data_IF_823320071101
#
_entry.id   IF_823320071101
#
_cell.length_a   1.000
_cell.length_b   1.000
_cell.length_c   1.000
_cell.angle_alpha   90.00
_cell.angle_beta   90.00
_cell.angle_gamma   90.00
#
_symmetry.space_group_name_H-M   'P 1'
#
loop_
_entity.id
_entity.type
_entity.pdbx_description
1 polymer ?
#
# COMPACT_ATOMS: atom_id res chain seq x y z
N UNK A 1 20.88 -2.96 1.39
CA UNK A 1 20.16 -2.00 1.88
C UNK A 1 19.47 -1.70 0.77
N UNK A 2 17.82 -1.30 0.81
CA UNK A 2 17.07 -0.11 0.18
C UNK A 2 16.60 0.79 1.11
N UNK A 3 16.66 2.22 0.61
CA UNK A 3 15.91 3.25 1.49
C UNK A 3 14.97 4.34 0.48
N UNK A 4 14.12 4.61 1.08
CA UNK A 4 13.27 5.28 0.51
C UNK A 4 13.20 6.69 0.34
N UNK A 5 13.86 7.84 -0.81
CA UNK A 5 14.55 8.42 -1.06
C UNK A 5 13.23 9.70 -1.19
N UNK A 6 12.23 9.79 -2.38
CA UNK A 6 11.03 10.31 -2.24
C UNK A 6 9.42 9.27 -2.66
N UNK A 7 8.53 9.71 -2.30
CA UNK A 7 7.34 9.01 -2.43
C UNK A 7 6.17 9.91 -2.69
N UNK A 8 5.64 10.15 -3.59
CA UNK A 8 4.54 11.12 -4.55
C UNK A 8 3.37 11.19 -3.55
N UNK A 9 3.48 10.23 -2.14
CA UNK A 9 2.58 11.14 -1.09
C UNK A 9 0.99 10.54 -1.62
N UNK A 10 0.51 10.39 -2.30
CA UNK A 10 -1.27 10.51 -2.66
C UNK A 10 -1.95 8.87 -3.18
N UNK A 11 -2.76 9.01 -2.43
CA UNK A 11 -3.80 7.50 -2.66
C UNK A 11 -4.19 7.47 -3.95
N UNK A 12 -3.98 8.42 -5.27
CA UNK A 12 -4.23 8.34 -6.70
C UNK A 12 -3.46 6.88 -7.33
N UNK A 13 -4.52 6.39 -8.07
CA UNK A 13 -3.36 5.62 -9.17
C UNK A 13 -2.45 6.19 -9.92
N UNK A 14 -1.95 7.30 -10.27
CA UNK A 14 -1.05 8.23 -10.24
C UNK A 14 0.14 8.63 -9.89
N UNK A 15 -0.29 8.73 -8.22
CA UNK A 15 0.57 8.94 -7.09
C UNK A 15 1.43 7.63 -7.14
N UNK A 16 1.03 6.71 -7.17
CA UNK A 16 1.19 5.23 -6.89
C UNK A 16 3.31 4.96 -6.71
N UNK A 17 4.03 5.73 -6.47
CA UNK A 17 5.40 6.02 -6.99
C UNK A 17 6.17 6.33 -5.53
N UNK A 18 7.13 5.37 -5.44
CA UNK A 18 8.31 5.42 -4.27
C UNK A 18 9.86 5.36 -5.45
N UNK A 19 10.90 6.26 -5.05
CA UNK A 19 11.73 6.27 -5.44
C UNK A 19 12.79 5.84 -4.48
N UNK A 20 13.30 4.59 -4.70
CA UNK A 20 14.46 3.94 -3.44
C UNK A 20 16.17 3.87 -4.04
N UNK A 21 16.87 3.82 -3.01
CA UNK A 21 18.02 4.58 -2.69
C UNK A 21 18.94 2.89 -2.44
N UNK A 22 19.43 2.66 -3.50
CA UNK A 22 19.95 1.13 -2.88
C UNK A 22 21.65 0.92 -3.12
N UNK A 23 22.18 0.53 -1.64
CA UNK A 23 23.64 0.42 -2.19
C UNK A 23 24.47 -0.78 -2.49
N UNK A 24 25.17 -0.61 -3.22
CA UNK A 24 25.48 -1.83 -3.47
C UNK A 24 24.81 -2.45 -4.79
N UNK A 25 24.22 -2.10 -5.50
CA UNK A 25 23.64 -2.36 -7.07
C UNK A 25 24.39 -2.34 -8.14
N UNK A 26 24.85 -3.59 -9.06
CA UNK A 26 25.32 -3.04 -10.30
C UNK A 26 24.64 -3.36 -11.12
N UNK A 27 24.71 -2.46 -12.15
CA UNK A 27 23.72 -2.87 -13.33
C UNK A 27 23.07 -1.44 -14.05
N UNK A 28 22.88 -2.09 -15.46
CA UNK A 28 22.90 -0.83 -16.04
C UNK A 28 21.27 -0.32 -15.86
N UNK A 29 20.94 0.77 -15.77
CA UNK A 29 19.70 1.52 -15.19
C UNK A 29 18.32 1.58 -16.66
N UNK A 30 17.64 1.46 -16.92
CA UNK A 30 16.60 1.06 -18.14
C UNK A 30 16.52 2.42 -18.98
N UNK A 31 16.11 2.58 -19.54
CA UNK A 31 15.89 4.31 -19.85
C UNK A 31 14.15 4.53 -19.96
N UNK A 32 14.08 5.40 -19.82
CA UNK A 32 12.24 5.97 -19.75
C UNK A 32 12.68 6.30 -21.48
N UNK A 33 11.06 5.93 -22.07
CA UNK A 33 10.91 6.76 -23.18
C UNK A 33 10.85 7.59 -23.41
N UNK A 34 11.07 8.55 -24.12
CA UNK A 34 11.60 9.60 -24.35
C UNK A 34 9.90 10.77 -25.26
N UNK A 35 8.78 9.50 -25.56
CA UNK A 35 7.72 9.36 -25.64
C UNK A 35 6.63 9.31 -25.22
N UNK A 36 5.17 9.78 -25.04
CA UNK A 36 3.74 9.11 -24.32
C UNK A 36 3.79 7.67 -25.32
N UNK A 37 3.50 7.11 -24.40
CA UNK A 37 3.37 5.69 -24.98
C UNK A 37 1.72 5.58 -26.12
N UNK A 38 1.43 5.25 -26.89
CA UNK A 38 0.24 5.17 -27.97
C UNK A 38 -0.51 3.93 -27.99
N UNK A 39 -1.94 4.03 -27.80
CA UNK A 39 -2.95 2.83 -27.86
C UNK A 39 -2.15 2.11 -28.99
N UNK A 40 -2.54 0.83 -29.19
CA UNK A 40 -2.05 -0.33 -29.78
C UNK A 40 -0.31 -0.69 -30.15
N UNK A 41 0.13 0.44 -29.59
CA UNK A 41 1.79 -0.02 -29.12
C UNK A 41 2.27 -1.18 -28.47
N UNK A 42 3.14 -2.24 -28.94
CA UNK A 42 3.65 -3.04 -28.22
C UNK A 42 3.98 -3.16 -26.82
N UNK A 43 3.75 -3.99 -25.73
CA UNK A 43 4.56 -4.04 -24.45
C UNK A 43 4.48 -4.91 -23.97
N UNK A 44 5.89 -5.02 -23.09
CA UNK A 44 6.27 -6.04 -22.44
C UNK A 44 6.19 -5.80 -20.67
N UNK A 45 5.44 -6.92 -20.02
CA UNK A 45 5.74 -6.54 -18.90
C UNK A 45 6.60 -7.42 -17.93
N UNK A 46 7.53 -6.87 -17.21
CA UNK A 46 8.70 -8.01 -16.40
C UNK A 46 8.56 -7.69 -14.62
N UNK A 47 8.35 -8.87 -14.24
CA UNK A 47 8.33 -8.83 -12.41
C UNK A 47 8.82 -10.18 -12.13
N UNK A 48 8.17 -10.42 -10.74
CA UNK A 48 7.80 -11.87 -10.27
C UNK A 48 6.88 -12.02 -9.43
N UNK A 49 5.70 -12.64 -10.57
CA UNK A 49 4.68 -13.09 -10.29
C UNK A 49 4.59 -13.62 -8.72
N UNK A 50 3.93 -13.30 -8.03
CA UNK A 50 3.85 -14.38 -6.49
C UNK A 50 5.52 -14.48 -6.11
N UNK A 51 6.31 -13.70 -5.95
CA UNK A 51 7.47 -13.84 -5.72
C UNK A 51 8.26 -14.83 -6.45
N UNK A 52 7.82 -15.45 -7.56
CA UNK A 52 8.77 -16.69 -7.70
C UNK A 52 9.57 -16.16 -8.91
N UNK A 53 10.40 -16.86 -9.94
CA UNK A 53 10.93 -16.24 -10.80
C UNK A 53 10.75 -15.63 -11.66
N UNK A 54 11.32 -14.33 -12.46
CA UNK A 54 11.23 -13.21 -13.17
C UNK A 54 10.57 -13.81 -14.18
N UNK A 55 9.19 -12.94 -14.77
CA UNK A 55 8.45 -13.75 -15.84
C UNK A 55 7.94 -12.67 -16.84
N UNK A 56 8.09 -12.75 -17.88
CA UNK A 56 7.94 -11.79 -19.30
C UNK A 56 6.45 -11.94 -19.55
N UNK A 57 5.51 -11.27 -19.27
CA UNK A 57 4.50 -11.02 -20.62
C UNK A 57 4.40 -9.93 -21.66
N UNK A 58 3.30 -10.27 -22.65
CA UNK A 58 3.76 -9.59 -24.02
C UNK A 58 2.08 -8.78 -23.82
N UNK A 59 1.95 -8.03 -24.05
CA UNK A 59 0.41 -7.34 -24.94
C UNK A 59 1.05 -5.96 -25.74
N UNK A 60 -0.15 -5.32 -25.63
CA UNK A 60 -0.39 -4.02 -26.13
C UNK A 60 -1.08 -2.53 -25.11
N UNK A 61 -0.32 -1.86 -25.85
CA UNK A 61 -1.36 -0.54 -24.59
C UNK A 61 -2.99 -0.45 -25.47
N UNK A 62 -3.88 -0.90 -24.48
CA UNK A 62 -5.10 -0.99 -25.00
C UNK A 62 -5.88 0.12 -24.47
N UNK A 63 -5.42 1.07 -23.81
CA UNK A 63 -6.31 2.89 -23.46
C UNK A 63 -5.20 3.55 -22.74
N UNK A 64 -5.13 4.61 -22.63
CA UNK A 64 -4.39 5.90 -22.16
C UNK A 64 -5.88 6.29 -21.41
N UNK A 65 -5.67 6.20 -19.93
CA UNK A 65 -6.70 7.00 -18.45
C UNK A 65 -6.06 8.49 -18.14
N UNK A 66 -6.98 8.89 -18.13
CA UNK A 66 -6.57 9.94 -16.92
C UNK A 66 -5.82 11.37 -17.12
N UNK A 67 -5.90 11.54 -18.77
CA UNK A 67 -5.46 12.30 -19.62
C UNK A 67 -4.00 11.79 -20.12
N UNK A 68 -3.97 10.67 -19.67
CA UNK A 68 -2.26 9.73 -20.27
C UNK A 68 -1.37 9.38 -18.96
N UNK A 69 -1.89 9.78 -17.79
CA UNK A 69 -1.37 9.72 -16.72
C UNK A 69 -1.40 8.14 -16.35
N UNK A 70 -2.65 6.99 -16.32
CA UNK A 70 -1.97 5.38 -16.53
C UNK A 70 -2.48 4.91 -18.01
N UNK A 71 -1.38 3.88 -17.66
CA UNK A 71 -1.25 3.12 -19.16
C UNK A 71 -2.31 1.96 -18.61
N UNK A 72 -3.51 1.42 -19.69
CA UNK A 72 -4.31 0.35 -19.74
C UNK A 72 -3.55 -0.69 -20.56
N UNK A 73 -3.01 -1.65 -20.07
CA UNK A 73 -2.58 -2.90 -20.72
C UNK A 73 -3.05 -4.14 -20.75
N UNK A 74 -3.53 -5.27 -21.83
CA UNK A 74 -4.03 -6.66 -21.84
C UNK A 74 -2.74 -7.45 -21.32
N UNK A 75 -1.22 -6.98 -21.08
CA UNK A 75 0.19 -7.62 -20.64
C UNK A 75 -0.38 -8.47 -19.60
N UNK A 76 -0.35 -9.54 -19.15
CA UNK A 76 -0.88 -10.31 -18.30
C UNK A 76 -0.12 -9.80 -16.71
N UNK A 77 -0.63 -8.69 -15.88
CA UNK A 77 -0.53 -8.98 -14.52
C UNK A 77 -0.89 -9.65 -13.39
N UNK A 78 -0.16 -10.03 -12.62
CA UNK A 78 -0.67 -10.41 -11.80
C UNK A 78 0.33 -9.90 -10.19
N UNK A 79 -0.36 -10.34 -9.01
CA UNK A 79 0.33 -9.78 -8.10
C UNK A 79 2.12 -10.11 -7.61
N UNK A 80 2.77 -9.36 -7.38
CA UNK A 80 4.38 -9.59 -7.88
C UNK A 80 4.74 -9.03 -9.31
N UNK A 81 4.20 -8.65 -10.26
CA UNK A 81 4.41 -7.50 -11.26
C UNK A 81 4.63 -5.71 -10.59
N UNK A 82 3.80 -5.70 -9.48
CA UNK A 82 4.22 -3.96 -9.10
C UNK A 82 5.08 -3.74 -8.98
N UNK A 83 5.39 -2.41 -9.30
CA UNK A 83 6.21 -1.77 -9.48
C UNK A 83 7.77 -2.25 -10.01
N UNK A 84 7.46 -3.59 -11.15
CA UNK A 84 7.62 -3.87 -12.42
C UNK A 84 7.79 -2.68 -14.46
N UNK A 85 8.63 -3.03 -14.69
CA UNK A 85 8.39 -1.90 -15.72
C UNK A 85 7.35 -2.88 -16.72
N UNK A 86 6.96 -1.54 -17.48
CA UNK A 86 6.13 -1.81 -18.73
C UNK A 86 6.96 -1.26 -19.85
N UNK A 87 7.33 -2.13 -20.77
CA UNK A 87 8.56 -1.61 -21.83
C UNK A 87 7.91 -1.63 -23.46
N UNK A 88 8.42 -0.70 -24.18
CA UNK A 88 8.26 -0.60 -25.43
C UNK A 88 9.18 -2.04 -26.37
N UNK A 89 9.05 -1.94 -27.53
CA UNK A 89 9.76 -3.15 -28.50
C UNK A 89 11.59 -2.44 -28.23
N UNK A 90 11.61 -0.90 -28.42
CA UNK A 90 13.01 -0.71 -27.90
C UNK A 90 13.98 -1.19 -26.34
N UNK A 91 12.78 -1.75 -25.67
CA UNK A 91 13.27 -1.87 -24.25
C UNK A 91 13.58 -0.39 -23.22
N UNK A 92 12.66 0.51 -23.97
CA UNK A 92 12.41 1.47 -22.77
C UNK A 92 10.96 1.61 -22.20
N UNK A 93 11.69 2.16 -20.89
CA UNK A 93 10.06 2.08 -20.19
C UNK A 93 9.27 3.00 -20.18
N UNK A 94 8.15 2.63 -20.68
CA UNK A 94 6.58 3.49 -21.21
C UNK A 94 5.63 4.00 -19.51
N UNK A 95 5.96 2.87 -18.52
CA UNK A 95 5.45 2.91 -17.63
C UNK A 95 5.34 1.61 -16.59
N UNK A 96 5.04 1.68 -15.40
CA UNK A 96 5.43 0.99 -13.85
C UNK A 96 4.13 0.38 -13.39
N UNK A 97 3.96 -0.96 -13.68
CA UNK A 97 3.07 -1.40 -13.35
C UNK A 97 2.37 -1.72 -11.72
N UNK A 98 1.35 -0.87 -11.26
CA UNK A 98 0.68 -0.80 -10.27
C UNK A 98 -0.37 -1.66 -9.65
N UNK A 99 -1.43 -1.99 -10.53
CA UNK A 99 -2.78 -1.76 -10.25
C UNK A 99 -3.60 -2.84 -11.31
N UNK A 100 -4.40 -3.95 -10.65
CA UNK A 100 -5.41 -4.53 -11.80
C UNK A 100 -6.65 -4.52 -11.58
N UNK A 101 -8.12 -4.12 -12.20
CA UNK A 101 -9.06 -4.41 -12.24
C UNK A 101 -9.40 -5.67 -11.80
N UNK A 102 -9.43 -6.46 -10.47
CA UNK A 102 -10.33 -7.62 -10.34
C UNK A 102 -11.49 -7.98 -10.73
N UNK A 103 -11.72 -9.10 -11.33
CA UNK A 103 -13.17 -9.65 -11.92
C UNK A 103 -12.91 -9.16 -13.90
N UNK A 104 -12.16 -8.96 -14.26
CA UNK A 104 -11.79 -8.71 -15.88
C UNK A 104 -10.39 -9.64 -16.22
N UNK A 105 -10.38 -10.27 -16.80
CA UNK A 105 -9.43 -10.24 -17.45
C UNK A 105 -8.83 -9.19 -18.83
N UNK A 106 -7.67 -9.55 -19.01
CA UNK A 106 -6.85 -7.99 -19.71
C UNK A 106 -7.32 -6.18 -19.39
N UNK A 107 -7.50 -6.13 -18.04
CA UNK A 107 -7.79 -5.19 -17.68
C UNK A 107 -6.47 -4.99 -16.85
N UNK A 108 -5.47 -3.85 -16.96
CA UNK A 108 -4.41 -4.27 -16.07
C UNK A 108 -3.91 -2.96 -16.31
N UNK A 109 -3.11 -2.14 -15.59
CA UNK A 109 -2.66 -1.08 -15.67
C UNK A 109 -1.23 -0.29 -14.91
N UNK A 110 -0.30 0.50 -15.00
CA UNK A 110 0.73 0.76 -15.51
C UNK A 110 0.71 2.49 -14.69
N UNK A 111 1.17 3.33 -14.13
CA UNK A 111 1.58 4.68 -14.48
C UNK A 111 2.49 5.46 -15.12
N UNK A 112 2.44 5.89 -15.91
CA UNK A 112 2.91 6.58 -17.40
C UNK A 112 4.29 7.21 -17.07
N UNK A 113 5.07 6.86 -18.48
CA UNK A 113 6.39 7.74 -18.17
C UNK A 113 5.89 9.15 -18.01
N UNK A 114 4.37 9.51 -18.76
CA UNK A 114 4.27 11.01 -18.53
C UNK A 114 4.27 11.50 -17.22
N UNK A 115 4.19 10.92 -16.31
CA UNK A 115 3.90 10.95 -15.04
C UNK A 115 5.19 10.43 -14.21
N UNK A 116 6.40 9.42 -14.46
CA UNK A 116 7.35 9.24 -13.82
C UNK A 116 8.40 10.04 -14.40
N UNK A 117 8.79 10.43 -15.27
CA UNK A 117 9.54 11.74 -15.74
C UNK A 117 9.45 13.08 -14.31
N UNK A 118 8.43 13.49 -14.40
CA UNK A 118 8.48 14.81 -13.76
C UNK A 118 8.70 14.53 -12.49
N UNK A 119 8.05 13.07 -11.62
CA UNK A 119 8.60 12.66 -10.51
C UNK A 119 9.80 12.47 -9.98
N UNK A 120 10.62 11.91 -11.49
CA UNK A 120 11.90 11.67 -10.94
C UNK A 120 13.03 13.13 -10.78
N UNK A 121 12.26 14.17 -11.92
CA UNK A 121 12.47 15.58 -12.31
C UNK A 121 12.54 16.39 -11.30
N UNK A 122 11.52 15.78 -10.53
CA UNK A 122 11.61 16.90 -8.98
C UNK A 122 12.63 16.94 -7.93
N UNK A 123 12.62 18.30 -7.62
CA UNK A 123 13.77 18.37 -6.30
C UNK A 123 13.46 17.26 -5.53
N UNK A 124 14.34 16.56 -5.20
CA UNK A 124 13.96 15.57 -3.90
C UNK A 124 13.98 16.11 -2.74
N UNK A 125 13.10 16.63 -2.41
CA UNK A 125 13.30 16.94 -1.45
C UNK A 125 13.28 15.57 -0.42
N UNK A 126 14.73 15.67 0.50
CA UNK A 126 14.93 14.02 1.41
C UNK A 126 14.16 14.76 2.33
N UNK A 127 13.17 13.34 2.26
CA UNK A 127 12.29 12.98 3.74
C UNK A 127 13.05 13.95 4.91
N UNK A 128 12.94 14.85 5.50
CA UNK A 128 13.17 15.10 6.78
C UNK A 128 13.06 13.59 7.51
N UNK A 129 14.24 12.88 8.44
CA UNK A 129 13.77 12.41 9.44
C UNK A 129 12.45 12.06 9.84
N UNK A 130 11.45 10.97 10.20
CA UNK A 130 10.03 11.18 9.97
C UNK A 130 9.55 11.88 11.86
N UNK A 131 9.74 13.10 12.06
CA UNK A 131 9.57 13.98 13.72
C UNK A 131 9.63 12.18 14.43
N UNK A 132 10.39 12.58 15.21
CA UNK A 132 10.30 11.46 16.92
C UNK A 132 9.01 11.71 17.45
N UNK A 133 8.24 10.68 17.19
CA UNK A 133 6.64 10.15 17.76
C UNK A 133 6.81 10.97 18.20
N UNK A 134 5.94 12.36 18.63
CA UNK A 134 5.50 13.00 19.56
C UNK A 134 5.32 12.30 21.19
N UNK A 135 6.13 12.81 22.15
CA UNK A 135 5.99 12.74 23.79
C UNK A 135 4.14 12.06 23.70
N UNK A 136 3.93 10.70 23.76
CA UNK A 136 2.36 10.53 23.99
C UNK A 136 1.67 11.36 25.21
N UNK A 137 0.51 12.20 25.39
CA UNK A 137 -0.04 11.98 26.30
C UNK A 137 0.06 11.02 27.05
N UNK A 138 -0.01 11.19 28.57
CA UNK A 138 -0.45 10.47 29.52
C UNK A 138 -1.94 10.38 29.43
N UNK A 139 -2.30 8.84 29.21
CA UNK A 139 -3.73 8.66 29.00
C UNK A 139 -3.67 7.44 30.32
N UNK A 140 -4.16 7.73 31.41
CA UNK A 140 -4.83 7.34 32.51
C UNK A 140 -5.90 6.36 32.36
N UNK A 141 -5.81 5.42 32.16
CA UNK A 141 -7.01 4.18 33.12
C UNK A 141 -7.38 3.62 31.57
N UNK A 142 -7.61 2.69 31.49
CA UNK A 142 -8.95 1.82 30.64
C UNK A 142 -10.05 2.40 30.61
N UNK A 143 -10.30 2.80 29.23
CA UNK A 143 -11.56 3.56 28.68
C UNK A 143 -11.76 3.86 27.45
N UNK A 144 -13.24 3.67 27.09
CA UNK A 144 -13.66 4.12 25.83
C UNK A 144 -13.39 4.91 25.26
N UNK A 145 -12.72 5.17 24.08
CA UNK A 145 -12.10 5.82 23.40
C UNK A 145 -12.71 6.62 21.88
N UNK A 146 -13.44 6.01 21.74
CA UNK A 146 -14.26 6.28 20.64
C UNK A 146 -15.25 5.39 20.32
N UNK A 147 -16.65 5.41 19.83
CA UNK A 147 -17.53 4.96 19.28
C UNK A 147 -17.61 6.11 17.77
N UNK A 148 -17.05 5.08 16.37
CA UNK A 148 -17.18 6.25 15.27
C UNK A 148 -16.74 5.28 14.01
N UNK A 149 -17.76 5.75 12.95
CA UNK A 149 -17.48 4.76 11.33
C UNK A 149 -15.73 4.55 11.07
N UNK A 150 -15.22 3.20 11.61
CA UNK A 150 -14.07 2.64 11.01
C UNK A 150 -14.14 2.29 9.69
N UNK A 151 -12.78 2.48 8.89
CA UNK A 151 -12.96 2.32 7.47
C UNK A 151 -11.90 1.02 7.38
N UNK A 152 -12.69 0.07 7.02
CA UNK A 152 -11.88 -1.38 6.46
C UNK A 152 -11.56 -1.74 4.91
N UNK A 153 -10.97 -1.85 4.35
CA UNK A 153 -10.77 -2.39 2.75
C UNK A 153 -9.81 -3.66 2.79
N UNK A 154 -10.42 -4.67 2.25
CA UNK A 154 -9.62 -5.72 2.52
C UNK A 154 -9.28 -5.71 1.07
N UNK A 155 -7.84 -6.26 0.53
CA UNK A 155 -7.79 -6.59 -1.54
C UNK A 155 -8.67 -7.20 -1.83
N UNK A 156 -9.29 -8.19 -1.23
CA UNK A 156 -10.32 -8.73 -1.70
C UNK A 156 -11.79 -7.70 -2.54
N UNK A 157 -12.10 -6.89 -1.64
CA UNK A 157 -12.91 -6.05 -2.23
C UNK A 157 -12.56 -4.62 -2.84
N UNK A 158 -12.89 -4.59 -4.09
CA UNK A 158 -12.92 -3.19 -4.62
C UNK A 158 -13.15 -2.07 -4.28
N UNK A 159 -14.18 -2.10 -3.24
CA UNK A 159 -14.19 -0.79 -2.70
C UNK A 159 -14.14 -0.84 -1.08
N UNK A 160 -13.46 -0.08 -0.54
CA UNK A 160 -13.07 0.11 0.59
C UNK A 160 -14.76 0.28 1.63
N UNK A 161 -15.31 -0.28 2.69
CA UNK A 161 -16.28 0.16 3.10
C UNK A 161 -16.12 0.72 4.69
N UNK A 162 -16.90 1.74 4.75
CA UNK A 162 -16.95 2.56 6.10
C UNK A 162 -17.93 1.32 7.05
N UNK A 163 -17.29 0.88 8.03
CA UNK A 163 -18.43 -0.37 8.89
C UNK A 163 -18.35 0.46 10.20
N UNK A 164 -19.14 0.48 10.62
CA UNK A 164 -19.40 0.90 12.08
C UNK A 164 -18.98 -0.05 13.23
N UNK A 165 -17.80 1.18 13.80
CA UNK A 165 -17.40 0.27 15.14
C UNK A 165 -17.04 1.02 16.35
N UNK A 166 -16.73 0.28 17.30
CA UNK A 166 -16.48 0.62 18.84
C UNK A 166 -15.13 0.46 19.11
N UNK A 167 -14.07 1.09 19.39
CA UNK A 167 -12.77 1.05 20.08
C UNK A 167 -12.68 1.55 21.66
N UNK A 168 -12.10 0.58 22.26
CA UNK A 168 -12.19 0.62 23.69
C UNK A 168 -10.12 0.23 23.79
N UNK A 169 -9.70 1.09 24.49
CA UNK A 169 -8.12 0.90 25.06
C UNK A 169 -8.33 0.19 26.92
N UNK A 170 -7.46 -1.10 26.58
CA UNK A 170 -6.78 -1.70 28.23
C UNK A 170 -5.50 -1.59 27.75
N UNK A 171 -5.11 -2.03 29.29
CA UNK A 171 -3.91 -3.35 29.81
C UNK A 171 -3.96 -4.57 29.50
N UNK A 172 -2.68 -5.04 29.31
CA UNK A 172 -2.88 -6.41 29.44
C UNK A 172 -1.90 -6.94 30.49
N UNK A 173 -1.94 -7.95 30.80
CA UNK A 173 -1.45 -8.75 32.07
C UNK A 173 0.44 -8.18 31.73
N UNK A 174 0.85 -7.67 30.91
CA UNK A 174 2.03 -7.46 30.34
C UNK A 174 1.90 -5.65 30.75
N UNK A 175 1.37 -5.24 30.79
CA UNK A 175 1.25 -3.72 31.28
C UNK A 175 1.33 -2.97 29.50
N UNK A 176 0.92 -3.99 28.55
CA UNK A 176 0.95 -3.25 27.16
C UNK A 176 -0.41 -2.68 27.12
N UNK A 177 -0.52 -1.82 25.71
CA UNK A 177 -1.83 -1.44 25.64
C UNK A 177 -2.32 -2.03 24.30
N UNK A 178 -3.86 -2.55 24.83
CA UNK A 178 -4.83 -3.58 23.65
C UNK A 178 -5.74 -2.38 23.39
N UNK A 179 -6.24 -2.22 21.91
CA UNK A 179 -7.35 -1.64 21.20
C UNK A 179 -8.29 -3.11 21.04
N UNK A 180 -9.18 -3.35 21.53
CA UNK A 180 -10.07 -3.91 21.06
C UNK A 180 -11.36 -3.25 20.29
N UNK A 181 -11.16 -4.01 19.17
CA UNK A 181 -12.38 -3.48 18.47
C UNK A 181 -13.65 -4.35 18.20
N UNK A 182 -14.58 -3.80 18.25
CA UNK A 182 -15.92 -4.21 18.05
C UNK A 182 -16.73 -3.67 16.47
N UNK A 183 -16.66 -4.29 15.51
CA UNK A 183 -17.11 -4.11 14.27
C UNK A 183 -18.52 -4.47 14.12
N UNK A 184 -19.39 -3.73 13.55
CA UNK A 184 -20.75 -3.86 13.42
C UNK A 184 -21.82 -4.51 12.56
N UNK A 185 -20.48 -5.92 11.94
CA UNK A 185 -20.67 -6.70 11.26
C UNK A 185 -20.62 -7.93 12.50
N UNK A 186 -20.52 -7.46 13.66
CA UNK A 186 -20.38 -8.32 14.68
C UNK A 186 -19.21 -9.49 14.48
N UNK A 187 -17.73 -8.91 14.55
CA UNK A 187 -16.82 -9.33 14.34
C UNK A 187 -15.97 -8.31 15.41
N UNK A 188 -14.82 -9.31 15.76
CA UNK A 188 -13.60 -8.64 16.86
C UNK A 188 -12.51 -8.88 17.15
N UNK A 189 -11.65 -8.04 17.09
CA UNK A 189 -10.29 -7.51 16.98
C UNK A 189 -9.82 -7.22 17.90
N UNK A 190 -8.48 -7.64 18.23
CA UNK A 190 -7.44 -6.70 19.40
C UNK A 190 -6.18 -6.35 18.69
N UNK A 191 -5.68 -5.43 18.88
CA UNK A 191 -4.80 -4.65 17.89
C UNK A 191 -3.76 -4.30 19.20
N UNK A 192 -2.21 -4.36 19.02
CA UNK A 192 -0.94 -3.99 19.68
C UNK A 192 -0.15 -3.18 18.72
N UNK A 193 0.27 -2.21 18.97
CA UNK A 193 1.57 -1.55 18.78
C UNK A 193 2.61 -1.51 19.07
N UNK A 194 3.70 -1.43 18.37
CA UNK A 194 4.85 -1.96 18.70
C UNK A 194 5.81 -0.73 17.96
N UNK A 195 7.08 -0.22 19.40
CA UNK A 195 8.15 1.06 18.62
C UNK A 195 8.51 1.03 17.46
N UNK A 196 8.64 -0.36 17.18
CA UNK A 196 9.37 -0.71 15.55
C UNK A 196 8.89 0.02 14.65
N UNK A 197 7.11 -0.04 14.52
CA UNK A 197 6.01 0.26 13.77
C UNK A 197 5.48 -0.85 13.44
N UNK A 198 5.39 -1.92 14.20
CA UNK A 198 4.84 -3.50 13.76
C UNK A 198 3.47 -3.25 14.53
N UNK A 199 1.98 -3.96 13.84
CA UNK A 199 0.95 -4.64 14.53
C UNK A 199 1.16 -5.53 14.72
N UNK A 200 0.33 -6.13 15.75
CA UNK A 200 -0.05 -7.46 15.86
C UNK A 200 -1.73 -7.29 15.71
N UNK A 201 -2.23 -8.36 15.21
CA UNK A 201 -4.14 -8.33 14.71
C UNK A 201 -4.30 -9.49 15.28
N UNK A 202 -5.23 -9.66 16.62
CA UNK A 202 -5.84 -10.91 16.60
C UNK A 202 -7.04 -10.71 16.35
N UNK A 203 -7.34 -11.31 15.23
CA UNK A 203 -9.09 -11.58 14.41
C UNK A 203 -9.70 -13.03 14.96
N UNK A 204 -10.53 -12.85 15.57
CA UNK A 204 -12.01 -14.59 15.39
C UNK A 204 -11.72 -14.61 13.58
N UNK A 205 -11.66 -15.69 13.11
CA UNK A 205 -11.42 -16.41 12.21
C UNK A 205 -12.95 -16.78 12.14
N UNK A 206 -13.45 -16.95 11.31
CA UNK A 206 -14.59 -17.85 10.47
C UNK A 206 -15.28 -19.07 10.89
N UNK A 207 -13.81 -19.95 11.54
CA UNK A 207 -14.00 -21.06 12.14
C UNK A 207 -13.88 -20.46 13.70
N UNK A 208 -14.64 -19.59 14.33
CA UNK A 208 -14.58 -19.57 15.29
C UNK A 208 -13.24 -19.35 16.78
N UNK A 209 -12.08 -19.36 15.74
CA UNK A 209 -10.51 -19.69 16.87
C UNK A 209 -10.29 -18.41 15.98
N UNK A 210 -9.18 -18.01 17.16
CA UNK A 210 -8.42 -16.62 16.85
C UNK A 210 -7.39 -16.96 16.36
N UNK A 211 -7.38 -16.46 15.18
CA UNK A 211 -6.21 -15.96 14.38
C UNK A 211 -4.93 -14.96 14.44
N UNK A 212 -3.59 -14.95 14.40
CA UNK A 212 -2.95 -14.10 14.83
C UNK A 212 -2.41 -13.46 13.03
N UNK A 213 -2.80 -12.04 13.24
CA UNK A 213 -2.19 -11.28 12.16
C UNK A 213 -1.07 -10.52 12.12
N UNK A 214 -0.21 -10.09 10.71
CA UNK A 214 0.71 -9.32 11.34
C UNK A 214 0.69 -7.48 10.46
N UNK A 215 1.35 -6.56 10.27
CA UNK A 215 1.04 -5.60 9.68
C UNK A 215 2.09 -4.12 9.69
N UNK A 216 2.13 -3.19 9.46
CA UNK A 216 2.48 -1.73 9.81
C UNK A 216 1.30 -1.05 9.73
N UNK A 217 1.70 0.05 10.96
CA UNK A 217 0.98 1.30 10.95
C UNK A 217 1.42 2.34 10.69
N UNK A 218 0.60 3.11 10.24
CA UNK A 218 1.17 4.63 10.41
C UNK A 218 0.11 5.47 10.83
N UNK A 219 0.57 7.09 11.24
CA UNK A 219 -0.43 8.05 11.31
C UNK A 219 -1.74 8.39 10.91
N UNK A 220 -3.03 8.43 10.39
CA UNK A 220 -3.62 9.18 9.99
C UNK A 220 -4.39 9.94 10.63
N UNK A 221 -5.12 11.20 9.99
CA UNK A 221 -5.96 11.90 10.03
C UNK A 221 -6.93 12.30 11.03
N UNK A 222 -7.67 10.95 11.38
CA UNK A 222 -8.78 10.11 12.70
C UNK A 222 -8.13 9.26 13.18
N UNK A 223 -6.62 9.05 13.38
CA UNK A 223 -6.74 7.93 14.41
C UNK A 223 -5.19 7.37 13.51
N UNK A 224 -5.37 5.81 13.74
CA UNK A 224 -4.36 5.28 13.37
C UNK A 224 -4.52 4.28 11.95
N UNK A 225 -4.07 4.43 10.81
CA UNK A 225 -3.79 3.76 9.77
C UNK A 225 -2.88 1.83 9.88
N UNK A 226 -3.88 0.92 9.51
CA UNK A 226 -2.86 -0.26 9.42
C UNK A 226 -2.65 -1.13 8.21
N UNK A 227 -1.76 -1.34 7.98
CA UNK A 227 -1.79 -2.12 6.73
C UNK A 227 -1.09 -3.49 7.13
N UNK A 228 -2.10 -4.27 6.61
CA UNK A 228 -2.18 -6.13 7.79
C UNK A 228 -1.14 -6.77 6.16
N UNK A 229 -0.09 -7.59 6.50
CA UNK A 229 0.68 -8.59 5.66
C UNK A 229 -0.40 -9.13 4.74
N UNK A 230 -1.56 -9.18 5.07
CA UNK A 230 -2.86 -10.12 4.31
C UNK A 230 -2.99 -9.13 3.03
N UNK A 231 -2.89 -8.01 3.47
CA UNK A 231 -2.90 -6.46 2.53
C UNK A 231 -4.60 -6.24 2.82
N UNK A 232 -5.15 -6.04 3.88
CA UNK A 232 -6.09 -5.31 4.18
C UNK A 232 -5.62 -4.20 5.01
N UNK A 233 -6.37 -3.03 4.52
CA UNK A 233 -6.09 -1.53 5.29
C UNK A 233 -6.85 -1.37 6.22
N UNK A 234 -6.96 -1.09 7.06
CA UNK A 234 -8.01 -0.74 8.54
C UNK A 234 -7.62 0.64 9.04
N UNK A 235 -8.72 1.35 8.93
CA UNK A 235 -8.14 2.55 10.03
C UNK A 235 -9.09 2.52 11.42
N UNK A 236 -8.79 2.61 12.29
CA UNK A 236 -8.76 3.12 13.80
C UNK A 236 -9.48 4.35 14.12
N UNK A 237 -10.18 4.69 14.67
CA UNK A 237 -10.36 6.38 14.75
C UNK A 237 -10.39 6.35 16.26
N UNK A 238 -9.66 7.41 16.30
CA UNK A 238 -9.28 8.19 18.09
C UNK A 238 -8.04 6.69 18.65
N UNK A 239 -7.90 5.91 17.88
CA UNK A 239 -6.62 5.27 18.45
C UNK A 239 -5.25 5.64 18.45
N UNK A 240 -4.34 6.02 19.30
CA UNK A 240 -3.26 6.75 19.40
C UNK A 240 -2.57 5.24 19.95
N UNK A 241 -1.65 5.27 19.03
CA UNK A 241 -1.11 3.98 19.44
C UNK A 241 0.49 4.51 21.06
N UNK A 242 -0.30 3.83 21.65
CA UNK A 242 0.46 3.41 22.79
C UNK A 242 1.59 2.41 22.89
N UNK A 243 2.34 2.90 22.47
CA UNK A 243 4.13 1.88 21.72
C UNK A 243 4.45 1.13 22.84
N UNK A 244 4.66 -0.02 23.05
CA UNK A 244 4.50 -1.16 23.97
C UNK A 244 6.48 -1.54 23.10
#
# INVERSE_FOLDING_TARGET
MAEVVADAGGDAPATDLALLAVSGSQGTPLQLASTAPSVGQSVVAIGAPKGLAFSLSRGVVSQLRDGGEIVQTDAALNGGNSGGPLLDDRGCVVGIATFILRDSQGLNFAVSNQVIRPFLNAPLIARAPAPAPAPAPAVGGAGELASASCFFRSFKQSQGEEIGCSVHARLNANGHTVYDVAWADGYRSSYVFWSDGAVEILAKGSSGEPELHRGRYRPHRRGVEISSNEGSITVLPAADPVVN
#
